data_IF_476753238493
#
_entry.id   IF_476753238493
#
_cell.length_a   1.000
_cell.length_b   1.000
_cell.length_c   1.000
_cell.angle_alpha   90.00
_cell.angle_beta   90.00
_cell.angle_gamma   90.00
#
_symmetry.space_group_name_H-M   'P 1'
#
loop_
_entity.id
_entity.type
_entity.pdbx_description
1 polymer ?
#
# COMPACT_ATOMS: atom_id res chain seq x y z
N UNK A 1 -9.60 -11.75 38.52
CA UNK A 1 -10.31 -11.73 37.75
C UNK A 1 -11.02 -13.00 37.37
N UNK A 2 -12.35 -13.26 38.02
CA UNK A 2 -13.06 -14.93 37.23
C UNK A 2 -13.75 -14.47 36.34
N UNK A 3 -13.36 -14.93 35.00
CA UNK A 3 -14.32 -14.55 33.98
C UNK A 3 -14.90 -15.55 33.63
N UNK A 4 -16.71 -15.60 33.45
CA UNK A 4 -17.43 -16.98 33.62
C UNK A 4 -17.70 -16.49 31.96
N UNK A 5 -17.98 -17.96 31.11
CA UNK A 5 -18.26 -17.59 29.83
C UNK A 5 -19.20 -17.68 29.32
N UNK A 6 -19.62 -16.86 28.30
CA UNK A 6 -20.74 -16.56 27.56
C UNK A 6 -21.31 -17.85 27.51
N UNK A 7 -23.42 -17.10 27.12
CA UNK A 7 -23.89 -18.50 26.93
C UNK A 7 -23.82 -19.39 25.51
N UNK A 8 -23.05 -18.51 24.57
CA UNK A 8 -23.05 -19.20 23.54
C UNK A 8 -21.64 -19.82 23.45
N UNK A 9 -20.73 -19.73 24.43
CA UNK A 9 -19.34 -20.43 24.49
C UNK A 9 -19.26 -21.66 23.88
N UNK A 10 -19.99 -22.58 25.02
CA UNK A 10 -20.22 -24.22 24.14
C UNK A 10 -20.83 -24.85 23.34
N UNK A 11 -21.61 -23.44 22.90
CA UNK A 11 -22.82 -24.39 21.35
C UNK A 11 -21.43 -23.62 20.16
N UNK A 12 -19.93 -23.30 20.31
CA UNK A 12 -19.58 -22.81 19.06
C UNK A 12 -18.33 -23.86 19.13
N UNK A 13 -17.28 -24.59 19.85
CA UNK A 13 -17.08 -26.07 20.59
C UNK A 13 -17.07 -26.50 19.54
N UNK A 14 -17.69 -27.14 19.27
CA UNK A 14 -17.52 -28.04 18.00
C UNK A 14 -17.64 -27.19 16.67
N UNK A 15 -18.40 -26.25 15.89
CA UNK A 15 -18.09 -25.40 14.79
C UNK A 15 -16.91 -24.53 14.86
N UNK A 16 -16.54 -24.54 16.02
CA UNK A 16 -15.04 -23.46 15.85
C UNK A 16 -13.82 -24.65 15.03
N UNK A 17 -13.84 -26.23 16.08
CA UNK A 17 -13.26 -26.84 16.17
C UNK A 17 -13.21 -27.26 14.72
N UNK A 18 -14.18 -27.16 13.89
CA UNK A 18 -13.79 -27.84 12.69
C UNK A 18 -13.19 -27.15 11.38
N UNK A 19 -13.41 -25.68 11.76
CA UNK A 19 -12.45 -24.06 11.69
C UNK A 19 -11.15 -24.28 11.57
N UNK A 20 -10.54 -24.88 12.60
CA UNK A 20 -9.39 -24.95 13.05
C UNK A 20 -9.13 -23.71 14.44
N UNK A 21 -10.25 -23.27 14.91
CA UNK A 21 -10.25 -22.91 16.00
C UNK A 21 -10.17 -23.29 17.60
N UNK A 22 -8.68 -23.57 18.16
CA UNK A 22 -8.57 -23.90 19.57
C UNK A 22 -9.10 -22.95 20.73
N UNK A 23 -10.73 -23.57 21.01
CA UNK A 23 -11.06 -22.58 22.56
C UNK A 23 -10.64 -22.84 23.53
N UNK A 24 -9.77 -21.91 23.85
CA UNK A 24 -9.16 -21.88 25.94
C UNK A 24 -10.59 -22.24 27.08
N UNK A 25 -9.40 -23.39 27.67
CA UNK A 25 -10.31 -23.26 28.57
C UNK A 25 -10.99 -21.79 29.61
N UNK A 26 -12.04 -22.66 30.11
CA UNK A 26 -12.54 -20.98 30.72
C UNK A 26 -11.36 -20.32 32.10
N UNK A 27 -10.51 -21.26 32.27
CA UNK A 27 -9.50 -20.96 33.54
C UNK A 27 -8.72 -20.46 32.47
N UNK A 28 -8.35 -20.61 31.81
CA UNK A 28 -6.97 -19.72 30.82
C UNK A 28 -7.14 -19.02 30.02
N UNK A 29 -8.11 -18.50 30.46
CA UNK A 29 -8.58 -17.03 29.74
C UNK A 29 -7.95 -16.00 29.99
N UNK A 30 -7.58 -15.05 29.13
CA UNK A 30 -6.45 -13.92 29.64
C UNK A 30 -7.34 -12.44 29.59
N UNK A 31 -7.28 -11.65 30.04
CA UNK A 31 -7.55 -10.03 29.24
C UNK A 31 -6.63 -9.77 28.73
N UNK A 32 -7.41 -9.07 27.67
CA UNK A 32 -6.87 -8.70 26.25
C UNK A 32 -6.09 -7.40 26.27
N UNK A 33 -6.04 -6.78 27.63
CA UNK A 33 -5.21 -5.35 28.01
C UNK A 33 -3.61 -5.95 28.49
N UNK A 34 -4.10 -7.27 29.06
CA UNK A 34 -3.05 -7.93 29.77
C UNK A 34 -1.39 -8.35 28.89
N UNK A 35 -2.29 -8.22 27.32
CA UNK A 35 -1.83 -9.18 26.52
C UNK A 35 -0.25 -7.55 25.55
N UNK A 36 -0.80 -6.72 26.36
CA UNK A 36 0.28 -5.22 25.80
C UNK A 36 1.67 -4.90 26.19
N UNK A 37 1.85 -5.40 26.90
CA UNK A 37 3.60 -5.38 27.02
C UNK A 37 4.55 -6.57 26.41
N UNK A 38 4.34 -7.72 25.76
CA UNK A 38 4.76 -8.71 25.29
C UNK A 38 4.51 -8.56 23.86
N UNK A 39 3.66 -7.76 23.01
CA UNK A 39 3.44 -7.03 21.85
C UNK A 39 4.32 -6.37 21.78
N UNK A 40 4.59 -5.16 22.68
CA UNK A 40 5.66 -3.94 22.01
C UNK A 40 7.00 -4.18 21.91
N UNK A 41 7.11 -6.19 21.91
CA UNK A 41 8.70 -5.76 20.84
C UNK A 41 8.58 -6.98 19.46
N UNK A 42 7.08 -6.88 19.33
CA UNK A 42 6.57 -6.67 17.89
C UNK A 42 7.26 -5.50 16.94
N UNK A 43 8.23 -5.54 16.24
CA UNK A 43 8.08 -4.70 15.27
C UNK A 43 7.00 -3.41 14.85
N UNK A 44 7.21 -2.56 15.65
CA UNK A 44 5.60 -1.47 15.63
C UNK A 44 5.54 -1.44 14.47
N UNK A 45 4.50 -1.08 13.61
CA UNK A 45 3.66 -0.58 12.34
C UNK A 45 3.68 0.80 13.01
N UNK A 46 4.06 1.96 12.27
CA UNK A 46 4.09 3.20 12.99
C UNK A 46 2.63 3.47 13.09
N UNK A 47 2.01 3.23 14.14
CA UNK A 47 0.58 3.91 15.00
C UNK A 47 0.50 5.48 15.12
N UNK A 48 -0.61 5.93 14.13
CA UNK A 48 -0.54 7.48 14.27
C UNK A 48 -1.04 7.77 15.65
N UNK A 49 -0.75 8.77 15.82
CA UNK A 49 -0.71 9.48 17.43
C UNK A 49 -2.17 9.38 17.75
N UNK A 50 -3.33 9.07 18.71
CA UNK A 50 -4.55 9.01 19.25
C UNK A 50 -4.93 7.60 18.77
N UNK A 51 -4.36 6.80 18.13
CA UNK A 51 -5.07 5.32 17.97
C UNK A 51 -4.95 4.34 19.33
N UNK A 52 -4.01 5.16 19.78
CA UNK A 52 -3.54 3.93 21.35
C UNK A 52 -4.75 3.77 22.38
N UNK A 53 -4.72 4.99 22.37
CA UNK A 53 -6.16 5.75 23.68
C UNK A 53 -7.43 4.76 22.89
N UNK A 54 -8.22 4.81 21.51
CA UNK A 54 -8.91 4.21 21.15
C UNK A 54 -8.66 2.61 21.42
N UNK A 55 -7.85 2.11 21.11
CA UNK A 55 -6.72 0.92 21.29
C UNK A 55 -7.65 0.33 22.49
N UNK A 56 -6.60 0.66 22.97
CA UNK A 56 -7.07 0.33 25.24
C UNK A 56 -8.03 0.23 25.12
N UNK A 57 -9.40 1.39 25.13
CA UNK A 57 -10.56 1.41 25.32
C UNK A 57 -11.48 0.24 24.30
N UNK A 58 -11.08 -0.16 23.56
CA UNK A 58 -11.32 -1.33 22.76
C UNK A 58 -10.81 -2.77 23.40
N UNK A 59 -9.86 -2.95 23.69
CA UNK A 59 -9.54 -3.89 24.42
C UNK A 59 -9.86 -4.56 26.00
N UNK A 60 -10.31 -3.11 26.52
CA UNK A 60 -11.04 -3.36 28.35
C UNK A 60 -12.45 -3.75 28.33
N UNK A 61 -12.15 -4.98 29.12
CA UNK A 61 -12.83 -6.05 29.51
C UNK A 61 -13.49 -6.77 28.56
N UNK A 62 -12.65 -7.04 27.78
CA UNK A 62 -12.06 -8.73 26.53
C UNK A 62 -11.10 -9.38 26.94
N UNK A 63 -11.85 -10.48 26.93
CA UNK A 63 -10.49 -11.48 27.24
C UNK A 63 -10.67 -12.76 26.01
N UNK A 64 -9.28 -12.50 25.76
CA UNK A 64 -8.78 -13.77 24.40
C UNK A 64 -9.56 -15.49 25.50
N UNK A 65 -10.63 -16.01 24.71
CA UNK A 65 -11.20 -17.45 24.60
C UNK A 65 -10.51 -18.29 23.78
N UNK A 66 -10.01 -17.70 22.50
CA UNK A 66 -9.84 -18.96 21.53
C UNK A 66 -8.64 -18.45 20.25
N UNK A 67 -7.52 -19.56 19.97
CA UNK A 67 -6.78 -19.59 19.20
C UNK A 67 -7.07 -20.00 17.45
N UNK A 68 -6.41 -19.60 16.68
CA UNK A 68 -6.18 -20.37 15.71
C UNK A 68 -7.81 -20.33 14.52
N UNK A 69 -7.89 -20.32 13.42
CA UNK A 69 -6.93 -21.02 12.53
C UNK A 69 -5.77 -20.19 12.47
N UNK A 70 -4.69 -20.94 11.68
CA UNK A 70 -2.97 -19.75 11.46
C UNK A 70 -2.94 -19.71 10.29
N UNK A 71 -1.51 -18.40 10.27
CA UNK A 71 -1.11 -18.74 8.84
C UNK A 71 0.36 -18.47 8.88
N UNK A 72 1.37 -19.30 8.41
CA UNK A 72 2.36 -19.08 8.09
C UNK A 72 2.82 -18.35 7.37
N UNK A 73 4.28 -17.40 7.60
CA UNK A 73 4.67 -16.75 7.33
C UNK A 73 5.64 -17.29 6.47
N UNK A 74 5.85 -16.82 5.04
CA UNK A 74 7.14 -17.20 4.40
C UNK A 74 8.38 -16.75 4.71
N UNK A 75 9.72 -17.39 4.18
CA UNK A 75 10.71 -17.20 4.48
C UNK A 75 11.01 -17.33 6.23
N UNK A 76 10.08 -16.70 7.19
CA UNK A 76 10.40 -16.60 8.35
C UNK A 76 9.87 -17.95 9.39
N UNK A 77 8.98 -19.10 8.66
CA UNK A 77 8.40 -20.01 8.91
C UNK A 77 7.28 -19.67 10.41
N UNK A 78 7.04 -18.48 11.30
CA UNK A 78 6.01 -18.44 12.21
C UNK A 78 4.66 -18.85 11.93
N UNK A 79 4.44 -19.24 12.46
CA UNK A 79 2.60 -19.46 12.62
C UNK A 79 2.41 -18.02 13.42
N UNK A 80 1.31 -17.40 12.43
CA UNK A 80 -0.10 -16.48 14.08
C UNK A 80 -1.46 -16.39 13.62
N UNK A 81 -1.53 -16.80 14.78
CA UNK A 81 -2.63 -17.66 14.73
C UNK A 81 -3.67 -16.79 15.02
N UNK A 82 -5.16 -16.29 14.10
CA UNK A 82 -6.36 -15.81 14.33
C UNK A 82 -6.60 -15.84 15.97
N UNK A 83 -6.49 -14.46 16.87
CA UNK A 83 -7.26 -14.45 17.71
C UNK A 83 -8.78 -14.34 18.20
N UNK A 84 -9.77 -14.79 19.29
CA UNK A 84 -10.82 -14.61 19.44
C UNK A 84 -11.16 -13.93 20.85
N UNK A 85 -11.68 -12.91 21.28
CA UNK A 85 -11.82 -12.27 22.36
C UNK A 85 -13.20 -12.38 22.47
N UNK A 86 -13.88 -12.45 23.58
CA UNK A 86 -15.03 -12.16 24.08
C UNK A 86 -15.40 -11.24 25.53
N UNK A 87 -16.65 -10.57 25.61
CA UNK A 87 -16.77 -9.84 26.66
C UNK A 87 -17.64 -9.95 27.62
N UNK A 88 -18.00 -9.90 29.00
CA UNK A 88 -19.01 -10.50 29.47
C UNK A 88 -19.96 -9.88 29.27
N UNK A 89 -20.87 -9.09 28.22
CA UNK A 89 -22.11 -8.72 27.52
C UNK A 89 -22.31 -9.76 26.01
N UNK A 90 -21.27 -10.73 26.45
CA UNK A 90 -21.75 -12.03 24.71
C UNK A 90 -21.00 -11.64 23.48
N UNK A 91 -20.68 -10.71 23.58
CA UNK A 91 -19.93 -9.75 22.47
C UNK A 91 -18.51 -10.84 21.92
N UNK A 92 -18.59 -11.02 20.53
CA UNK A 92 -17.20 -12.30 20.48
C UNK A 92 -16.80 -11.02 18.87
N UNK A 93 -15.41 -10.96 19.29
CA UNK A 93 -14.19 -10.40 18.26
C UNK A 93 -13.50 -10.99 17.72
N UNK A 94 -12.86 -11.46 16.49
CA UNK A 94 -11.51 -11.71 15.31
C UNK A 94 -10.81 -11.35 15.21
N UNK A 95 -9.36 -10.84 15.72
CA UNK A 95 -8.34 -10.23 15.59
C UNK A 95 -7.49 -11.45 14.82
N UNK A 96 -7.46 -11.19 13.37
CA UNK A 96 -6.62 -11.71 12.29
C UNK A 96 -5.01 -12.32 12.14
N UNK A 97 -3.83 -12.01 13.81
CA UNK A 97 -3.66 -12.04 14.23
C UNK A 97 -3.77 -11.66 15.73
N UNK A 98 -2.56 -11.87 16.69
CA UNK A 98 -2.45 -11.53 18.43
C UNK A 98 -2.05 -9.66 18.27
N UNK A 99 -1.25 -9.61 17.33
CA UNK A 99 -0.77 -8.38 17.04
C UNK A 99 -1.50 -7.03 16.49
N UNK A 100 -2.75 -7.80 16.08
CA UNK A 100 -3.87 -6.78 15.47
C UNK A 100 -4.55 -5.97 16.54
N UNK A 101 -4.50 -4.81 16.29
CA UNK A 101 -4.90 -3.43 17.50
C UNK A 101 -6.35 -3.57 17.33
N UNK A 102 -7.39 -3.25 18.49
CA UNK A 102 -8.33 -3.75 18.49
C UNK A 102 -9.73 -2.97 17.95
N UNK A 103 -8.65 -1.70 16.82
CA UNK A 103 -9.52 -0.88 16.12
C UNK A 103 -9.91 -1.67 14.91
N UNK A 104 -9.20 -3.06 14.48
CA UNK A 104 -9.38 -3.83 13.37
C UNK A 104 -9.73 -5.19 13.68
N UNK A 105 -10.02 -5.00 15.25
CA UNK A 105 -10.80 -6.66 15.04
C UNK A 105 -12.62 -6.54 14.56
N UNK A 106 -12.67 -7.64 14.31
CA UNK A 106 -14.08 -7.46 13.53
C UNK A 106 -15.04 -7.99 14.48
N UNK A 107 -15.92 -7.82 14.60
CA UNK A 107 -17.39 -8.02 15.38
C UNK A 107 -17.72 -8.91 14.74
N UNK A 108 -18.04 -10.53 15.73
CA UNK A 108 -18.53 -11.67 15.15
C UNK A 108 -19.70 -12.57 15.81
N UNK A 109 -21.02 -12.33 14.86
CA UNK A 109 -22.36 -13.05 15.70
C UNK A 109 -21.76 -14.21 16.18
N UNK A 110 -21.64 -14.18 17.14
CA UNK A 110 -21.56 -15.99 18.02
C UNK A 110 -22.14 -17.33 17.68
N UNK A 111 -22.15 -17.25 16.25
CA UNK A 111 -22.75 -18.23 15.81
C UNK A 111 -21.93 -19.26 14.69
N UNK A 112 -22.02 -20.55 14.36
CA UNK A 112 -20.98 -21.15 13.37
C UNK A 112 -20.88 -20.35 11.92
N UNK A 113 -22.03 -19.78 11.48
CA UNK A 113 -22.13 -19.26 10.29
C UNK A 113 -21.44 -18.00 10.19
N UNK A 114 -21.17 -16.69 11.59
CA UNK A 114 -20.72 -16.16 11.67
C UNK A 114 -19.02 -16.29 11.94
N UNK A 115 -18.92 -17.50 12.22
CA UNK A 115 -17.19 -17.93 12.35
C UNK A 115 -17.04 -18.46 11.12
N UNK A 116 -18.26 -18.69 10.21
CA UNK A 116 -17.49 -19.03 8.81
C UNK A 116 -17.19 -17.65 7.87
N UNK A 117 -18.40 -16.69 8.36
CA UNK A 117 -17.99 -15.86 7.10
C UNK A 117 -16.86 -14.86 7.51
N UNK A 118 -16.66 -15.05 8.96
CA UNK A 118 -15.19 -13.86 8.71
C UNK A 118 -14.45 -14.94 8.50
N UNK A 119 -13.97 -15.81 8.61
CA UNK A 119 -12.97 -16.67 8.41
C UNK A 119 -12.98 -16.51 6.92
N UNK A 120 -13.84 -16.20 6.06
CA UNK A 120 -14.06 -16.79 4.60
C UNK A 120 -12.58 -16.46 3.30
N UNK A 121 -12.23 -14.78 3.60
CA UNK A 121 -11.36 -14.40 3.27
C UNK A 121 -9.96 -14.71 3.37
N UNK A 122 -9.89 -15.43 4.09
CA UNK A 122 -8.49 -16.06 4.78
C UNK A 122 -8.80 -17.13 4.96
N UNK A 123 -9.11 -18.34 5.04
CA UNK A 123 -9.64 -19.76 5.30
C UNK A 123 -10.67 -20.77 4.65
N UNK A 124 -10.17 -21.60 3.79
CA UNK A 124 -9.09 -22.16 3.51
C UNK A 124 -7.60 -20.84 2.57
N UNK A 125 -6.67 -21.18 3.01
CA UNK A 125 -5.16 -20.48 2.18
C UNK A 125 -5.58 -20.74 0.58
N UNK A 126 -5.41 -19.58 0.03
CA UNK A 126 -5.72 -19.99 -1.33
C UNK A 126 -4.32 -19.49 -2.11
N UNK A 127 -3.58 -19.84 -2.85
CA UNK A 127 -2.23 -19.06 -3.69
C UNK A 127 -3.14 -18.20 -4.78
N UNK A 128 -3.33 -16.90 -4.56
CA UNK A 128 -4.04 -16.20 -5.33
C UNK A 128 -3.03 -15.20 -6.41
N UNK A 129 -3.19 -16.07 -7.33
CA UNK A 129 -2.21 -14.84 -8.81
C UNK A 129 -3.43 -13.77 -9.36
N UNK A 130 -2.09 -12.77 -9.54
CA UNK A 130 -2.76 -11.14 -9.44
C UNK A 130 -4.11 -11.25 -10.92
N UNK A 131 -4.13 -12.34 -11.33
CA UNK A 131 -5.15 -11.99 -12.29
C UNK A 131 -6.36 -12.58 -11.93
N UNK A 132 -6.52 -13.33 -10.65
CA UNK A 132 -7.73 -14.19 -9.83
C UNK A 132 -7.98 -12.72 -8.47
N UNK A 133 -7.58 -11.42 -8.51
CA UNK A 133 -7.76 -10.62 -7.90
C UNK A 133 -8.77 -9.46 -8.63
N UNK A 134 -10.19 -9.35 -8.24
CA UNK A 134 -11.39 -8.83 -9.09
C UNK A 134 -10.87 -7.18 -8.94
N UNK A 135 -10.82 -6.67 -7.46
CA UNK A 135 -10.58 -5.88 -7.09
C UNK A 135 -9.39 -4.72 -6.91
N UNK A 136 -9.34 -3.23 -6.90
CA UNK A 136 -8.29 -2.62 -6.94
C UNK A 136 -8.40 -1.55 -7.22
N UNK A 137 -7.21 -0.77 -5.52
CA UNK A 137 -7.54 0.47 -5.23
C UNK A 137 -6.58 1.11 -5.33
N UNK A 138 -6.20 2.44 -5.82
CA UNK A 138 -4.90 3.16 -5.52
C UNK A 138 -5.00 4.62 -4.43
N UNK A 139 -4.11 5.04 -3.68
CA UNK A 139 -4.41 6.05 -2.51
C UNK A 139 -3.04 6.89 -2.51
N UNK A 140 -3.13 7.96 -2.17
CA UNK A 140 -1.96 8.84 -2.38
C UNK A 140 -1.68 9.20 -1.55
N UNK A 141 -0.49 8.40 -1.04
CA UNK A 141 0.54 8.47 0.62
C UNK A 141 1.06 10.22 0.53
N UNK A 142 1.13 10.97 -0.46
CA UNK A 142 1.80 11.77 -0.17
C UNK A 142 3.04 12.18 -1.10
N UNK A 143 3.53 13.71 -1.35
CA UNK A 143 4.91 13.97 -1.82
C UNK A 143 5.81 12.71 -1.47
N UNK A 144 7.04 12.65 -2.51
CA UNK A 144 7.90 12.11 -1.91
C UNK A 144 8.67 12.35 -0.75
N UNK A 145 8.93 14.18 0.17
CA UNK A 145 9.01 14.73 0.27
C UNK A 145 8.46 14.76 1.37
N UNK A 146 7.51 14.64 1.58
CA UNK A 146 6.33 14.64 2.55
C UNK A 146 6.28 12.77 3.09
N UNK A 147 6.75 12.06 2.30
CA UNK A 147 6.41 10.49 3.09
C UNK A 147 7.55 9.94 3.76
N UNK A 148 7.30 9.87 4.71
CA UNK A 148 8.81 8.92 5.54
C UNK A 148 8.59 7.70 6.19
N UNK A 149 9.43 7.22 6.45
CA UNK A 149 9.37 5.93 7.23
C UNK A 149 10.68 6.01 8.26
N UNK A 150 10.82 4.92 9.27
CA UNK A 150 11.35 4.69 10.09
C UNK A 150 12.57 4.30 10.15
N UNK A 151 13.70 5.21 10.04
CA UNK A 151 15.06 4.29 9.56
C UNK A 151 15.19 3.24 10.74
N UNK A 152 14.98 1.91 10.45
CA UNK A 152 15.07 1.02 11.30
C UNK A 152 17.03 0.97 12.33
N UNK A 153 17.78 1.73 11.92
CA UNK A 153 18.82 1.65 12.66
C UNK A 153 18.65 2.97 13.68
N UNK A 154 18.67 4.20 13.01
CA UNK A 154 18.60 5.67 13.55
C UNK A 154 17.35 5.38 14.83
N UNK A 155 15.89 5.10 14.65
CA UNK A 155 14.81 5.21 14.51
C UNK A 155 14.40 6.71 14.77
N UNK A 156 15.21 7.10 13.63
CA UNK A 156 14.82 8.89 12.99
C UNK A 156 14.20 8.48 11.81
N UNK A 157 12.83 9.38 11.14
CA UNK A 157 12.16 9.31 10.36
C UNK A 157 13.18 9.72 9.09
N UNK A 158 13.12 9.17 7.88
CA UNK A 158 13.72 9.60 6.74
C UNK A 158 12.71 9.38 5.17
N UNK A 159 12.83 10.81 4.41
CA UNK A 159 12.08 10.34 3.34
C UNK A 159 12.38 9.13 2.93
N UNK A 160 11.34 8.71 2.09
CA UNK A 160 11.02 7.29 1.21
C UNK A 160 11.71 7.30 0.36
N UNK A 161 12.80 6.34 0.90
CA UNK A 161 13.69 5.54 0.05
C UNK A 161 13.36 4.20 -0.31
N UNK A 162 13.64 3.18 -1.04
CA UNK A 162 12.94 2.17 -0.82
C UNK A 162 14.09 0.73 -0.17
N UNK A 163 15.33 1.31 -0.07
CA UNK A 163 15.84 0.57 1.35
C UNK A 163 15.26 0.45 2.59
N UNK A 164 15.23 1.71 3.01
CA UNK A 164 14.11 2.21 4.34
C UNK A 164 12.64 1.52 4.14
N UNK A 165 11.98 1.40 3.07
CA UNK A 165 10.92 1.06 2.71
C UNK A 165 10.97 -0.57 2.90
N UNK A 166 11.81 -1.34 2.38
CA UNK A 166 11.89 -2.69 2.75
C UNK A 166 12.33 -3.00 3.97
N UNK A 167 13.05 -2.02 4.02
CA UNK A 167 13.57 -2.29 5.82
C UNK A 167 12.25 -2.54 6.94
N UNK A 168 11.52 -1.54 6.49
CA UNK A 168 10.34 -0.85 6.98
C UNK A 168 8.96 -1.83 6.90
N UNK A 169 8.77 -2.39 5.71
CA UNK A 169 7.92 -3.35 4.98
C UNK A 169 8.65 -5.21 5.79
N UNK A 170 9.79 -5.06 6.10
CA UNK A 170 10.13 -6.49 6.27
C UNK A 170 10.02 -6.39 8.01
N UNK A 171 9.75 -5.78 8.53
CA UNK A 171 9.06 -5.71 10.20
C UNK A 171 7.30 -5.75 10.53
N UNK A 172 6.61 -4.91 9.59
CA UNK A 172 5.71 -4.51 9.24
C UNK A 172 5.10 -5.82 9.17
N UNK A 173 4.01 -6.72 10.34
CA UNK A 173 3.76 -7.83 10.81
C UNK A 173 2.62 -8.35 10.09
N UNK A 174 1.98 -7.30 9.47
CA UNK A 174 0.99 -7.48 7.79
C UNK A 174 1.18 -7.60 6.56
N UNK A 175 2.60 -7.72 6.44
CA UNK A 175 3.15 -7.96 5.23
C UNK A 175 4.30 -9.18 4.98
N UNK A 176 3.46 -9.97 4.06
CA UNK A 176 4.88 -11.34 4.32
C UNK A 176 6.09 -10.53 3.55
N UNK A 177 7.17 -11.21 4.44
CA UNK A 177 8.66 -10.94 3.46
C UNK A 177 9.39 -11.25 2.45
N UNK A 178 9.75 -10.38 1.86
CA UNK A 178 10.66 -10.22 0.82
C UNK A 178 9.68 -9.34 -0.52
N UNK A 179 10.11 -8.37 -0.86
CA UNK A 179 9.78 -7.50 -1.85
C UNK A 179 9.86 -7.66 -3.30
N UNK A 180 9.34 -7.62 -3.79
CA UNK A 180 9.94 -7.28 -5.91
C UNK A 180 9.43 -6.00 -6.38
N UNK A 181 10.20 -5.52 -7.36
CA UNK A 181 10.05 -4.72 -8.18
C UNK A 181 9.29 -4.65 -9.28
N UNK A 182 8.91 -3.77 -10.02
CA UNK A 182 7.79 -3.63 -11.21
C UNK A 182 7.96 -4.48 -12.67
N UNK A 183 9.80 -5.04 -12.45
CA UNK A 183 9.70 -5.94 -13.28
C UNK A 183 8.78 -7.06 -13.30
N UNK A 184 8.58 -7.67 -12.10
CA UNK A 184 7.29 -8.79 -12.40
C UNK A 184 6.08 -8.30 -11.82
N UNK A 185 5.22 -9.00 -13.09
CA UNK A 185 4.00 -8.85 -12.86
C UNK A 185 3.31 -9.51 -11.63
N UNK A 186 3.43 -11.04 -11.40
CA UNK A 186 3.33 -11.84 -10.19
C UNK A 186 4.26 -12.22 -9.11
N UNK A 187 3.61 -12.35 -8.14
CA UNK A 187 4.81 -12.62 -7.10
C UNK A 187 5.80 -13.83 -7.46
N UNK A 188 6.99 -13.22 -7.87
CA UNK A 188 8.04 -14.33 -8.09
C UNK A 188 8.94 -14.85 -6.79
N UNK A 189 8.51 -14.60 -5.54
CA UNK A 189 8.73 -15.72 -4.62
C UNK A 189 7.78 -16.82 -4.38
N UNK A 190 8.28 -17.86 -4.39
CA UNK A 190 7.31 -19.34 -3.91
C UNK A 190 6.94 -19.26 -2.27
N UNK A 191 5.22 -19.44 -2.16
CA UNK A 191 4.36 -19.31 -1.23
C UNK A 191 5.02 -20.86 -0.04
N UNK A 192 5.01 -21.95 -0.31
CA UNK A 192 5.60 -22.93 -0.12
C UNK A 192 7.42 -22.54 0.56
N UNK A 193 7.68 -21.69 0.27
CA UNK A 193 9.34 -22.27 0.69
C UNK A 193 9.35 -21.84 2.51
N UNK A 194 9.04 -22.47 3.02
CA UNK A 194 9.12 -22.99 4.86
C UNK A 194 10.31 -21.29 5.30
N UNK A 195 10.92 -21.91 6.33
CA UNK A 195 12.07 -20.92 7.00
C UNK A 195 13.54 -21.39 6.07
N UNK A 196 13.78 -20.36 5.43
CA UNK A 196 15.19 -20.03 4.38
C UNK A 196 16.21 -19.86 5.58
N UNK A 197 17.29 -20.59 5.71
CA UNK A 197 18.47 -19.80 5.91
C UNK A 197 18.70 -18.53 5.69
N UNK A 198 19.47 -17.40 6.27
CA UNK A 198 19.73 -16.35 6.02
C UNK A 198 20.59 -15.99 4.48
N UNK A 199 21.30 -16.50 4.37
CA UNK A 199 22.01 -16.86 3.04
C UNK A 199 21.67 -17.25 1.73
N UNK A 200 20.53 -18.51 1.69
CA UNK A 200 19.23 -18.53 0.93
C UNK A 200 18.46 -17.01 0.59
N UNK A 201 18.28 -16.68 1.91
CA UNK A 201 16.88 -15.36 1.31
C UNK A 201 17.92 -13.97 0.97
N UNK A 202 19.04 -14.04 1.41
CA UNK A 202 19.80 -13.28 0.33
C UNK A 202 19.99 -13.47 -1.24
N UNK A 203 20.23 -14.85 -1.78
CA UNK A 203 19.86 -15.27 -2.73
C UNK A 203 18.60 -14.78 -3.08
N UNK A 204 17.26 -15.26 -2.84
CA UNK A 204 16.17 -14.98 -3.51
C UNK A 204 15.79 -13.67 -3.54
N UNK A 205 16.47 -12.62 -2.79
CA UNK A 205 16.32 -10.87 -2.85
C UNK A 205 17.14 -10.33 -4.11
N UNK A 206 18.15 -11.28 -4.96
CA UNK A 206 18.65 -10.67 -5.49
C UNK A 206 18.17 -10.51 -6.92
N UNK A 207 18.21 -9.48 -7.18
CA UNK A 207 17.41 -9.07 -8.45
C UNK A 207 15.74 -8.83 -8.40
N UNK A 208 14.74 -9.58 -7.05
CA UNK A 208 13.79 -9.28 -6.78
C UNK A 208 13.07 -8.19 -7.12
N UNK A 209 14.09 -6.82 -6.50
CA UNK A 209 13.53 -5.48 -6.49
C UNK A 209 13.84 -4.78 -8.32
N UNK A 210 14.84 -5.61 -9.08
CA UNK A 210 14.70 -4.78 -10.39
C UNK A 210 13.41 -4.53 -10.97
N UNK A 211 13.65 -3.33 -11.26
CA UNK A 211 12.81 -2.40 -12.27
C UNK A 211 12.63 -2.42 -13.78
N UNK A 212 11.22 -2.51 -14.59
CA UNK A 212 11.12 -2.21 -15.80
C UNK A 212 10.69 -1.01 -16.53
N UNK A 213 11.95 -0.32 -17.24
CA UNK A 213 11.55 0.64 -18.17
C UNK A 213 10.30 0.13 -19.05
N UNK A 214 9.57 1.88 -19.00
CA UNK A 214 8.03 1.57 -19.04
C UNK A 214 6.98 1.30 -18.30
N UNK A 215 7.52 0.92 -17.00
CA UNK A 215 6.49 0.75 -15.79
C UNK A 215 6.64 1.90 -14.73
N UNK A 216 5.11 1.89 -13.95
CA UNK A 216 6.10 2.41 -12.71
C UNK A 216 6.88 1.92 -11.78
N UNK A 217 7.67 2.62 -11.57
CA UNK A 217 8.51 1.97 -10.48
C UNK A 217 7.84 1.75 -8.87
N UNK A 218 7.95 0.47 -8.71
CA UNK A 218 7.07 -0.07 -7.75
C UNK A 218 8.11 -0.99 -6.97
N UNK A 219 7.70 -0.90 -5.38
CA UNK A 219 8.03 -2.38 -4.79
C UNK A 219 6.67 -2.90 -4.16
N UNK A 220 6.59 -4.22 -4.78
CA UNK A 220 5.52 -5.23 -4.04
C UNK A 220 5.63 -5.92 -3.08
N UNK A 221 4.84 -6.29 -1.70
CA UNK A 221 4.51 -7.07 -1.23
C UNK A 221 3.51 -7.96 -1.35
N UNK A 222 3.64 -9.38 -0.74
CA UNK A 222 2.40 -10.08 -0.08
C UNK A 222 1.99 -9.53 1.23
N UNK A 223 0.05 -8.97 1.20
CA UNK A 223 -0.13 -9.25 2.57
C UNK A 223 -0.07 -10.42 3.53
N UNK A 224 -0.41 -10.56 4.63
CA UNK A 224 -0.01 -11.81 5.53
C UNK A 224 -1.17 -12.34 5.01
N UNK A 225 -2.64 -12.21 5.54
CA UNK A 225 -3.39 -12.82 5.64
C UNK A 225 -4.56 -12.77 4.71
N UNK A 226 -4.83 -11.84 3.68
CA UNK A 226 -5.58 -11.63 2.19
C UNK A 226 -4.78 -12.56 1.79
N UNK A 227 -3.42 -11.83 1.43
CA UNK A 227 -2.96 -12.27 0.75
C UNK A 227 -2.64 -11.52 -1.18
N UNK A 228 -2.97 -9.84 -0.58
CA UNK A 228 -3.28 -8.75 -1.45
C UNK A 228 -1.91 -8.83 -2.16
N UNK A 229 -2.07 -7.89 -3.10
CA UNK A 229 -0.17 -7.21 -3.73
C UNK A 229 -0.41 -5.89 -3.38
N UNK A 230 0.34 -5.75 -2.37
CA UNK A 230 0.55 -4.08 -1.60
C UNK A 230 1.57 -3.91 -2.44
N UNK A 231 1.59 -3.00 -3.51
CA UNK A 231 2.53 -1.87 -4.34
C UNK A 231 2.53 -0.27 -3.45
N UNK A 232 3.81 -0.23 -3.35
CA UNK A 232 4.52 1.39 -3.31
C UNK A 232 4.69 1.98 -4.88
N UNK A 233 4.28 3.20 -5.10
CA UNK A 233 4.23 3.62 -6.58
C UNK A 233 5.27 4.78 -6.39
N UNK A 234 5.86 5.61 -7.25
CA UNK A 234 6.54 6.27 -7.65
C UNK A 234 5.97 7.18 -8.92
N UNK A 235 5.71 8.05 -9.21
CA UNK A 235 4.70 8.36 -10.20
C UNK A 235 5.18 10.12 -10.36
N UNK A 236 5.91 10.21 -12.01
CA UNK A 236 6.13 11.59 -12.12
C UNK A 236 7.91 12.21 -11.12
N UNK A 237 8.45 11.60 -10.75
CA UNK A 237 9.63 12.03 -9.20
C UNK A 237 9.25 11.84 -7.72
N UNK A 238 7.73 12.26 -7.54
CA UNK A 238 7.08 13.30 -6.60
C UNK A 238 5.95 12.84 -6.17
N UNK A 239 5.16 12.03 -6.74
CA UNK A 239 3.82 11.70 -6.11
C UNK A 239 4.09 10.16 -5.94
N UNK A 240 3.61 9.94 -4.50
CA UNK A 240 4.10 8.49 -4.21
C UNK A 240 2.43 7.82 -4.20
N UNK A 241 2.30 6.80 -4.25
CA UNK A 241 0.69 5.86 -4.18
C UNK A 241 0.76 4.56 -3.61
N UNK A 242 0.35 4.04 -2.92
CA UNK A 242 -0.33 2.77 -2.42
C UNK A 242 -1.33 2.09 -3.61
N UNK A 243 -1.12 1.47 -4.31
CA UNK A 243 -1.84 0.52 -5.09
C UNK A 243 -1.97 -0.95 -4.85
N UNK A 244 -3.18 -1.25 -4.82
CA UNK A 244 -3.31 -2.51 -4.49
C UNK A 244 -4.43 -3.52 -4.78
N UNK A 245 -3.85 -4.81 -5.47
CA UNK A 245 -5.01 -5.67 -5.75
C UNK A 245 -5.48 -6.75 -4.48
N UNK A 246 -6.65 -7.22 -4.67
CA UNK A 246 -6.80 -7.79 -3.75
C UNK A 246 -8.66 -8.64 -4.24
N UNK A 247 -9.28 -9.12 -3.16
CA UNK A 247 -10.14 -9.80 -2.70
C UNK A 247 -11.01 -9.29 -1.93
N UNK A 248 -12.24 -8.47 -2.39
CA UNK A 248 -12.61 -7.90 -1.53
C UNK A 248 -13.54 -8.52 -0.29
N UNK A 249 -13.22 -8.28 0.75
CA UNK A 249 -13.71 -8.61 2.03
C UNK A 249 -15.19 -8.90 2.53
N UNK A 250 -15.28 -9.90 3.08
CA UNK A 250 -16.70 -10.37 3.28
C UNK A 250 -17.43 -9.23 4.27
N UNK A 251 -19.07 -9.03 4.92
CA UNK A 251 -19.56 -8.20 5.33
C UNK A 251 -18.93 -7.42 6.87
N UNK A 252 -18.82 -8.80 7.35
CA UNK A 252 -18.33 -8.11 8.94
C UNK A 252 -16.91 -7.29 8.86
N UNK A 253 -15.82 -7.73 8.09
CA UNK A 253 -14.49 -6.92 7.77
C UNK A 253 -15.12 -5.53 7.20
N UNK A 254 -15.88 -5.22 6.05
CA UNK A 254 -16.94 -3.87 5.87
C UNK A 254 -17.00 -3.15 6.99
N UNK A 255 -18.29 -3.87 7.93
CA UNK A 255 -18.32 -3.23 8.97
C UNK A 255 -17.16 -2.38 9.78
N UNK A 256 -15.89 -3.05 9.77
CA UNK A 256 -14.81 -2.74 10.76
C UNK A 256 -14.09 -1.56 9.78
N UNK A 257 -14.33 -1.76 8.54
CA UNK A 257 -13.68 -0.62 7.62
C UNK A 257 -14.84 0.81 8.02
N UNK A 258 -15.61 0.59 7.31
CA UNK A 258 -16.78 1.59 7.35
C UNK A 258 -16.68 2.65 9.21
N UNK A 259 -16.48 1.48 10.19
CA UNK A 259 -16.24 1.86 11.43
C UNK A 259 -15.05 2.58 11.63
N UNK A 260 -14.01 2.42 11.24
CA UNK A 260 -12.55 2.51 10.64
C UNK A 260 -12.85 4.37 9.74
N UNK A 261 -12.80 3.92 9.37
CA UNK A 261 -13.26 5.36 8.28
C UNK A 261 -14.21 6.19 9.11
N UNK A 262 -15.09 6.41 9.87
CA UNK A 262 -15.90 7.00 10.75
C UNK A 262 -15.28 7.70 11.53
N UNK A 263 -14.86 6.72 12.32
CA UNK A 263 -13.53 7.27 13.66
C UNK A 263 -12.17 8.20 13.53
N UNK A 264 -11.81 7.72 12.66
CA UNK A 264 -10.57 8.25 11.83
C UNK A 264 -10.35 9.06 10.62
N UNK A 265 -11.65 9.69 10.33
CA UNK A 265 -11.62 10.50 9.32
C UNK A 265 -10.68 9.74 7.95
N UNK A 266 -11.21 8.93 7.38
CA UNK A 266 -9.86 8.01 6.50
C UNK A 266 -10.94 7.63 5.74
N UNK A 267 -10.75 7.66 4.09
CA UNK A 267 -11.43 6.89 2.75
C UNK A 267 -10.95 5.57 2.33
N UNK A 268 -10.53 4.90 3.40
CA UNK A 268 -10.03 3.24 2.87
C UNK A 268 -11.31 2.79 2.05
N UNK A 269 -11.02 2.39 0.56
CA UNK A 269 -12.53 1.25 -0.48
C UNK A 269 -12.93 0.14 0.80
N UNK A 270 -14.20 0.16 1.27
CA UNK A 270 -15.07 -0.41 2.71
C UNK A 270 -14.35 -1.37 2.57
N UNK A 271 -14.74 -2.21 1.31
CA UNK A 271 -14.15 -3.75 0.93
C UNK A 271 -12.57 -3.66 0.77
N UNK A 272 -12.11 -3.19 1.34
CA UNK A 272 -10.47 -3.36 1.31
C UNK A 272 -10.08 -4.50 2.60
N UNK A 273 -9.14 -5.20 2.51
CA UNK A 273 -8.46 -5.78 3.49
C UNK A 273 -7.88 -5.33 4.77
N UNK A 274 -8.00 -5.58 6.06
CA UNK A 274 -7.75 -5.50 6.98
C UNK A 274 -6.12 -5.37 7.03
N UNK A 275 -5.42 -6.40 6.82
CA UNK A 275 -4.15 -6.43 6.82
C UNK A 275 -3.26 -5.34 5.56
N UNK A 276 -3.83 -5.22 4.54
CA UNK A 276 -3.74 -4.10 4.45
C UNK A 276 -3.92 -2.33 4.70
N UNK A 277 -4.78 -2.81 4.98
CA UNK A 277 -5.42 -1.36 6.00
C UNK A 277 -4.10 -1.30 7.54
N UNK A 278 -3.89 -2.65 8.16
CA UNK A 278 -2.69 -2.50 9.16
C UNK A 278 -1.53 -2.15 8.45
N UNK A 279 -0.89 -2.71 7.19
CA UNK A 279 0.21 -1.94 6.53
C UNK A 279 -0.17 -0.71 6.31
N UNK A 280 -0.79 -0.39 5.81
CA UNK A 280 -1.00 1.48 5.61
C UNK A 280 -1.27 2.30 6.32
N UNK A 281 -1.45 2.16 8.03
CA UNK A 281 -2.17 2.80 8.96
C UNK A 281 -1.05 3.81 9.41
N UNK A 282 0.56 3.49 8.95
CA UNK A 282 0.94 4.41 8.97
C UNK A 282 1.60 5.67 7.96
N UNK A 283 0.48 5.61 7.24
CA UNK A 283 0.45 6.60 5.55
C UNK A 283 -0.81 7.35 5.50
N UNK A 284 -1.28 8.43 5.13
CA UNK A 284 -1.76 9.02 4.46
C UNK A 284 -2.32 8.37 3.83
N UNK A 285 -4.31 7.76 3.27
CA UNK A 285 -4.88 7.54 2.28
C UNK A 285 -5.31 8.83 1.64
N UNK A 286 -5.24 9.13 0.50
CA UNK A 286 -5.94 10.03 0.11
C UNK A 286 -6.70 9.78 -1.41
N UNK A 287 -7.43 9.94 -1.33
CA UNK A 287 -8.83 9.43 -2.98
C UNK A 287 -8.93 10.57 -3.38
N UNK A 288 -9.19 10.31 -4.95
CA UNK A 288 -9.89 11.19 -6.18
C UNK A 288 -11.04 12.18 -5.57
N UNK A 289 -11.65 11.56 -4.87
CA UNK A 289 -12.92 12.65 -4.24
C UNK A 289 -12.11 13.44 -3.25
N UNK A 290 -11.53 12.84 -2.12
CA UNK A 290 -10.43 14.25 -1.14
C UNK A 290 -10.08 14.86 -1.80
N UNK A 291 -8.98 14.48 -2.64
CA UNK A 291 -8.44 15.52 -3.89
C UNK A 291 -8.87 17.03 -4.53
N UNK A 292 -10.60 16.36 -4.80
CA UNK A 292 -11.31 17.01 -5.92
C UNK A 292 -12.09 17.97 -5.02
N UNK A 293 -12.67 17.56 -3.46
CA UNK A 293 -13.09 18.23 -2.66
C UNK A 293 -12.38 19.86 -2.46
N UNK A 294 -10.88 19.21 -2.33
CA UNK A 294 -9.99 20.38 -2.04
C UNK A 294 -10.05 21.62 -3.24
N UNK A 295 -10.33 21.11 -4.65
CA UNK A 295 -10.33 21.68 -5.32
C UNK A 295 -11.76 23.06 -5.93
N UNK A 296 -11.26 24.05 -4.54
CA UNK A 296 -12.67 25.32 -4.79
C UNK A 296 -11.94 26.07 -5.48
N UNK A 297 -13.05 27.47 -6.53
CA UNK A 297 -13.09 28.08 -7.36
C UNK A 297 -11.73 28.84 -6.78
N UNK A 298 -11.16 29.60 -5.70
CA UNK A 298 -9.95 29.89 -5.24
C UNK A 298 -8.78 29.52 -5.47
N UNK A 299 -8.45 27.78 -5.58
CA UNK A 299 -7.56 27.63 -5.81
C UNK A 299 -6.46 28.02 -7.06
N UNK A 300 -5.14 28.44 -6.35
CA UNK A 300 -4.41 28.53 -7.12
C UNK A 300 -4.41 27.57 -8.80
N UNK A 301 -4.03 28.04 -9.88
CA UNK A 301 -3.80 27.64 -10.85
C UNK A 301 -2.82 26.30 -10.80
N UNK A 302 -1.47 26.89 -10.19
CA UNK A 302 0.07 26.05 -10.15
C UNK A 302 -0.46 24.78 -9.20
N UNK A 303 -1.49 24.97 -7.85
CA UNK A 303 -1.99 23.97 -6.93
C UNK A 303 -3.04 22.71 -7.90
N UNK A 304 -3.50 23.78 -8.56
CA UNK A 304 -4.77 22.68 -9.20
C UNK A 304 -3.93 21.78 -10.35
N UNK A 305 -2.70 22.32 -11.30
CA UNK A 305 -1.67 21.35 -11.91
C UNK A 305 -1.25 20.25 -11.25
N UNK A 306 -0.65 20.90 -9.45
CA UNK A 306 -0.37 19.25 -8.98
C UNK A 306 -1.42 18.54 -8.95
N UNK A 307 -2.71 19.01 -8.31
CA UNK A 307 -3.81 17.74 -7.91
C UNK A 307 -3.94 17.02 -9.44
N UNK A 308 -3.71 17.22 -10.75
CA UNK A 308 -4.54 16.94 -11.81
C UNK A 308 -3.17 15.72 -11.62
N UNK A 309 -1.58 15.92 -11.92
CA UNK A 309 -0.66 14.72 -11.60
C UNK A 309 -0.90 13.50 -10.53
N UNK A 310 -1.55 14.28 -9.33
CA UNK A 310 -1.89 12.97 -7.86
C UNK A 310 -3.31 12.40 -8.91
N UNK A 311 -4.04 12.98 -9.39
CA UNK A 311 -5.31 12.11 -9.99
C UNK A 311 -4.84 11.11 -11.43
N UNK A 312 -4.00 11.34 -12.51
CA UNK A 312 -3.34 11.10 -13.27
C UNK A 312 -2.39 9.52 -12.59
N UNK A 313 -1.78 9.75 -11.47
CA UNK A 313 -1.01 8.49 -10.85
C UNK A 313 -2.35 7.89 -10.63
N UNK A 314 -3.52 8.21 -9.69
CA UNK A 314 -4.21 7.31 -9.03
C UNK A 314 -5.10 6.28 -10.46
N UNK A 315 -5.33 6.95 -11.38
CA UNK A 315 -6.18 6.28 -12.41
C UNK A 315 -5.14 6.16 -13.70
N UNK A 316 -4.13 5.92 -13.64
CA UNK A 316 -3.41 5.40 -15.16
C UNK A 316 -3.31 4.25 -16.04
N UNK A 317 -3.79 3.44 -15.30
CA UNK A 317 -4.51 2.22 -15.26
C UNK A 317 -5.82 1.54 -15.77
N UNK A 318 -6.72 2.77 -15.40
CA UNK A 318 -8.30 2.88 -16.27
C UNK A 318 -8.51 4.33 -17.27
N UNK A 319 -8.46 3.49 -18.37
CA UNK A 319 -8.59 4.63 -19.03
C UNK A 319 -9.87 5.29 -19.07
N UNK A 320 -11.28 4.64 -18.39
CA UNK A 320 -12.18 4.87 -18.22
C UNK A 320 -12.31 6.05 -17.69
N UNK A 321 -11.98 5.93 -16.36
CA UNK A 321 -11.50 7.36 -15.42
C UNK A 321 -10.37 8.47 -16.05
N UNK A 322 -9.20 8.33 -16.51
CA UNK A 322 -8.55 9.15 -17.36
C UNK A 322 -9.08 9.68 -18.18
N UNK A 323 -10.06 9.18 -18.86
CA UNK A 323 -10.89 9.80 -20.46
C UNK A 323 -11.52 11.24 -18.99
N UNK A 324 -11.80 10.89 -17.84
CA UNK A 324 -12.83 12.15 -17.61
C UNK A 324 -11.62 13.22 -16.83
N UNK A 325 -10.63 13.27 -17.05
CA UNK A 325 -9.46 14.55 -16.94
C UNK A 325 -9.30 14.86 -17.76
N UNK A 326 -10.20 14.90 -19.07
CA UNK A 326 -9.94 15.63 -19.99
C UNK A 326 -10.88 17.26 -20.15
N UNK A 327 -11.61 16.89 -18.80
CA UNK A 327 -12.07 18.47 -18.60
C UNK A 327 -10.61 19.71 -18.34
N UNK A 328 -9.57 19.02 -17.72
CA UNK A 328 -8.73 19.69 -17.49
C UNK A 328 -7.94 20.35 -18.51
N UNK A 329 -8.02 19.49 -19.78
CA UNK A 329 -7.22 19.95 -21.54
C UNK A 329 -8.07 21.32 -21.40
N UNK A 330 -9.19 21.19 -21.07
CA UNK A 330 -10.41 22.79 -21.48
C UNK A 330 -10.33 24.08 -20.38
N UNK A 331 -9.66 23.69 -19.13
CA UNK A 331 -9.43 24.39 -18.27
C UNK A 331 -8.96 25.77 -18.59
N UNK A 332 -9.70 27.48 -18.04
CA UNK A 332 -9.39 28.67 -18.57
C UNK A 332 -8.04 28.93 -18.03
N UNK A 333 -7.18 28.22 -16.80
CA UNK A 333 -5.76 28.54 -16.85
C UNK A 333 -4.79 27.90 -17.57
N UNK A 334 -4.42 28.26 -17.94
CA UNK A 334 -2.84 27.61 -18.57
C UNK A 334 -1.90 26.63 -18.17
N UNK A 335 -1.97 26.83 -17.21
CA UNK A 335 -0.86 26.23 -15.81
C UNK A 335 -1.75 24.78 -15.94
N UNK A 336 -2.51 24.56 -15.33
CA UNK A 336 -3.57 23.17 -15.61
C UNK A 336 -3.63 22.48 -16.55
N UNK A 337 -3.54 23.30 -17.81
CA UNK A 337 -4.07 22.58 -19.38
C UNK A 337 -2.54 22.34 -19.85
N UNK A 338 -0.98 22.87 -19.44
CA UNK A 338 0.56 22.47 -19.57
C UNK A 338 0.24 21.47 -18.59
N UNK A 339 -0.78 21.27 -17.50
CA UNK A 339 -0.11 20.11 -16.41
C UNK A 339 -1.60 19.08 -16.81
N UNK A 340 -2.08 18.90 -17.42
CA UNK A 340 -2.76 17.72 -18.23
C UNK A 340 -2.11 17.47 -19.43
N UNK A 341 -1.21 18.19 -20.44
CA UNK A 341 -0.43 17.67 -21.26
C UNK A 341 0.48 16.79 -21.24
N UNK A 342 0.99 17.18 -19.93
CA UNK A 342 2.74 16.99 -19.66
C UNK A 342 2.04 15.81 -18.95
N UNK A 343 1.24 15.74 -17.97
CA UNK A 343 0.36 14.18 -17.05
C UNK A 343 0.45 13.36 -18.31
N UNK A 344 -0.60 13.42 -19.05
CA UNK A 344 -1.36 12.78 -20.37
C UNK A 344 -0.05 12.32 -21.00
N UNK A 345 1.39 13.01 -21.13
CA UNK A 345 2.18 12.45 -22.23
C UNK A 345 3.49 11.62 -21.34
N UNK A 346 3.25 11.78 -20.03
CA UNK A 346 4.15 10.86 -19.43
C UNK A 346 3.50 9.39 -19.15
N UNK A 347 2.13 9.42 -18.95
CA UNK A 347 1.23 7.94 -18.78
C UNK A 347 1.25 7.59 -20.46
N UNK A 348 1.56 8.05 -21.38
CA UNK A 348 1.67 7.47 -22.83
C UNK A 348 0.13 7.97 -23.61
N UNK A 349 -0.91 8.50 -22.99
CA UNK A 349 -2.12 9.02 -23.30
C UNK A 349 -2.36 9.98 -24.27
N UNK A 350 -1.46 9.35 -25.59
CA UNK A 350 -1.65 9.79 -26.88
C UNK A 350 -3.60 10.17 -27.07
N UNK A 351 -4.29 10.06 -26.87
CA UNK A 351 -5.60 10.32 -27.16
C UNK A 351 -6.37 11.78 -26.71
N UNK A 352 -5.48 11.93 -24.95
CA UNK A 352 -5.69 13.35 -24.14
C UNK A 352 -4.86 14.40 -24.89
N UNK A 353 -3.67 14.12 -25.68
CA UNK A 353 -2.93 14.90 -26.22
C UNK A 353 -3.27 15.26 -27.73
N UNK A 354 -4.22 14.29 -28.16
CA UNK A 354 -5.12 14.73 -29.30
C UNK A 354 -5.93 15.90 -29.33
N UNK A 355 -6.55 15.61 -27.74
CA UNK A 355 -7.97 16.12 -27.32
C UNK A 355 -7.61 17.73 -27.06
N UNK A 356 -6.15 17.70 -26.62
CA UNK A 356 -5.66 18.76 -26.12
C UNK A 356 -4.88 19.97 -27.13
N UNK A 357 -4.51 19.22 -28.27
CA UNK A 357 -4.09 20.34 -29.54
C UNK A 357 -5.36 20.62 -30.30
N UNK A 358 -6.51 19.70 -30.52
CA UNK A 358 -7.76 20.20 -30.99
C UNK A 358 -8.17 21.27 -30.20
N UNK A 359 -7.95 21.16 -28.81
CA UNK A 359 -9.20 22.61 -27.80
C UNK A 359 -7.98 23.63 -27.62
N UNK A 360 -6.67 23.40 -28.02
CA UNK A 360 -5.78 24.72 -27.53
C UNK A 360 -5.84 25.72 -29.09
N UNK A 361 -5.94 27.01 -28.22
CA UNK A 361 -6.34 28.38 -29.45
C UNK A 361 -4.54 29.05 -29.15
N UNK A 362 -4.20 28.90 -28.23
CA UNK A 362 -2.95 29.16 -28.32
C UNK A 362 -1.59 28.81 -29.71
N UNK A 363 -1.31 29.21 -30.45
CA UNK A 363 -0.28 29.22 -31.56
C UNK A 363 1.08 28.29 -30.67
N UNK A 364 1.76 29.12 -29.53
CA UNK A 364 2.72 28.53 -28.88
C UNK A 364 2.66 27.18 -28.09
N UNK A 365 1.57 27.37 -27.69
CA UNK A 365 1.36 25.92 -26.87
C UNK A 365 0.92 24.59 -27.62
N UNK A 366 0.15 25.09 -28.89
CA UNK A 366 -0.35 24.19 -30.05
C UNK A 366 0.84 24.07 -30.71
N UNK A 367 2.20 24.24 -30.66
CA UNK A 367 3.06 24.04 -31.35
C UNK A 367 3.94 23.43 -29.99
N UNK A 368 4.36 23.78 -28.77
CA UNK A 368 4.61 22.58 -27.75
C UNK A 368 3.68 21.15 -27.94
N UNK A 369 2.74 21.22 -27.91
CA UNK A 369 1.84 19.80 -27.97
C UNK A 369 2.16 19.46 -29.55
N UNK A 370 2.60 19.74 -30.38
CA UNK A 370 2.59 19.19 -31.84
C UNK A 370 4.06 18.48 -31.45
N UNK A 371 4.95 19.28 -31.00
CA UNK A 371 6.75 18.72 -31.24
C UNK A 371 6.33 17.95 -29.73
N UNK A 372 5.74 17.38 -28.98
CA UNK A 372 5.72 16.83 -27.47
C UNK A 372 5.25 15.23 -28.52
N UNK A 373 4.21 15.11 -29.44
CA UNK A 373 2.88 14.25 -30.02
C UNK A 373 4.63 14.03 -31.09
N UNK A 374 4.85 14.62 -31.81
CA UNK A 374 6.11 14.42 -32.65
C UNK A 374 7.32 13.80 -32.51
N UNK A 375 7.71 14.20 -31.13
CA UNK A 375 8.77 12.93 -30.65
C UNK A 375 8.06 11.41 -30.04
N UNK A 376 7.06 10.97 -30.44
CA UNK A 376 6.62 10.15 -29.69
C UNK A 376 5.56 9.88 -28.35
N UNK A 377 5.64 11.33 -27.90
CA UNK A 377 5.09 11.85 -26.64
C UNK A 377 6.48 11.38 -25.79
N UNK A 378 6.09 11.19 -24.65
CA UNK A 378 7.72 10.84 -23.87
C UNK A 378 7.43 9.33 -24.09
N UNK A 379 8.50 9.00 -24.84
CA UNK A 379 8.59 7.63 -25.14
C UNK A 379 8.41 6.40 -24.10
N UNK A 380 8.53 5.21 -24.14
CA UNK A 380 8.11 4.19 -23.20
C UNK A 380 9.36 4.49 -21.95
N UNK A 381 10.79 4.91 -22.26
CA UNK A 381 11.76 5.04 -21.32
C UNK A 381 11.45 6.57 -20.32
N UNK A 382 10.56 7.32 -20.40
CA UNK A 382 10.16 8.58 -20.03
C UNK A 382 9.47 8.42 -18.50
N UNK A 383 9.17 7.57 -18.04
CA UNK A 383 8.46 6.99 -17.02
C UNK A 383 9.44 6.72 -15.86
N UNK A 384 10.55 6.80 -16.36
CA UNK A 384 11.54 5.67 -15.50
C UNK A 384 13.29 6.47 -16.00
N UNK A 385 13.23 7.65 -16.94
CA UNK A 385 14.42 8.62 -17.34
C UNK A 385 14.44 9.40 -16.19
N UNK A 386 14.13 9.02 -14.56
CA UNK A 386 14.12 10.22 -13.47
C UNK A 386 14.68 10.15 -12.51
N UNK A 387 15.64 9.29 -12.67
CA UNK A 387 16.15 9.03 -10.65
C UNK A 387 15.41 8.46 -10.15
N UNK A 388 13.67 8.08 -10.28
CA UNK A 388 12.84 7.22 -9.26
C UNK A 388 13.19 6.04 -9.01
N UNK A 389 14.59 5.64 -7.92
CA UNK A 389 14.66 4.69 -7.47
C UNK A 389 14.80 4.84 -6.20
N UNK A 390 14.80 3.98 -5.32
CA UNK A 390 14.29 3.40 -4.07
C UNK A 390 15.86 3.31 -3.43
N UNK A 391 17.02 4.29 -3.82
CA UNK A 391 18.34 4.35 -3.35
C UNK A 391 19.16 3.26 -4.48
N UNK A 392 20.58 3.27 -3.68
CA UNK A 392 21.53 2.88 -4.68
C UNK A 392 20.92 1.59 -5.14
N UNK A 393 21.06 1.66 -6.45
CA UNK A 393 20.88 0.74 -7.65
C UNK A 393 19.69 -0.63 -7.63
N UNK A 394 18.47 -0.24 -7.62
CA UNK A 394 17.17 -0.88 -8.57
C UNK A 394 18.11 -0.71 -9.74
N UNK A 395 18.28 -1.91 -10.49
CA UNK A 395 18.96 -2.34 -11.68
C UNK A 395 17.52 -1.86 -12.97
N UNK A 396 17.04 -0.62 -13.27
CA UNK A 396 16.70 -0.32 -14.15
C UNK A 396 16.88 -1.54 -15.61
N UNK A 397 15.47 -1.84 -16.03
CA UNK A 397 15.68 -3.26 -17.08
C UNK A 397 14.57 -2.67 -18.53
N UNK A 398 15.74 -2.70 -19.75
CA UNK A 398 14.75 -2.87 -20.73
C UNK A 398 13.81 -3.90 -20.84
N UNK A 399 13.13 -4.08 -22.00
CA UNK A 399 12.34 -5.46 -22.47
C UNK A 399 13.64 -6.65 -23.02
N UNK A 400 14.60 -6.85 -23.27
CA UNK A 400 15.69 -7.27 -23.23
C UNK A 400 16.29 -7.75 -22.22
N UNK A 401 15.84 -6.94 -20.84
CA UNK A 401 16.56 -7.55 -19.63
C UNK A 401 17.84 -7.06 -19.35
N UNK A 402 18.26 -5.91 -20.24
CA UNK A 402 19.41 -5.46 -20.76
C UNK A 402 19.42 -4.13 -19.50
N UNK A 403 20.43 -3.84 -18.52
CA UNK A 403 20.29 -2.43 -17.74
C UNK A 403 20.58 -1.12 -18.52
N UNK A 404 19.55 -0.72 -17.76
CA UNK A 404 19.60 1.32 -18.48
C UNK A 404 20.21 1.89 -17.93
N UNK A 405 20.66 3.40 -18.17
CA UNK A 405 21.38 4.31 -17.19
C UNK A 405 20.12 4.88 -17.00
N UNK A 406 20.01 5.17 -15.58
CA UNK A 406 18.86 6.20 -15.28
C UNK A 406 19.00 7.53 -15.27
N UNK A 407 18.29 8.71 -15.97
CA UNK A 407 19.19 9.78 -15.96
C UNK A 407 18.97 10.61 -14.76
N UNK A 408 19.91 10.23 -13.73
CA UNK A 408 20.14 11.10 -12.84
C UNK A 408 20.92 10.29 -11.64
N UNK A 409 22.46 11.33 -12.24
CA UNK A 409 22.97 12.64 -11.27
C UNK A 409 23.47 13.72 -12.68
N UNK A 410 23.12 14.68 -12.59
CA UNK A 410 23.96 15.12 -13.24
C UNK A 410 25.62 14.77 -13.99
N UNK A 411 26.50 14.77 -14.92
CA UNK A 411 26.73 15.99 -15.12
C UNK A 411 26.52 17.17 -14.27
N UNK A 412 27.67 17.02 -13.17
CA UNK A 412 28.49 17.69 -12.48
C UNK A 412 29.16 17.55 -13.83
N UNK A 413 28.86 18.82 -14.86
CA UNK A 413 29.75 19.48 -15.43
C UNK A 413 30.80 19.37 -14.33
N UNK A 414 32.08 19.22 -14.58
CA UNK A 414 32.88 19.42 -14.62
C UNK A 414 33.03 20.97 -15.50
N UNK A 415 33.05 21.47 -14.54
CA UNK A 415 33.45 22.93 -14.76
C UNK A 415 34.70 22.55 -15.25
N UNK A 416 35.64 22.16 -16.22
CA UNK A 416 37.02 22.64 -16.70
C UNK A 416 36.76 24.00 -16.89
N UNK A 417 37.41 24.46 -15.26
CA UNK A 417 37.91 25.47 -14.96
C UNK A 417 39.19 25.21 -15.85
N UNK A 418 39.26 25.26 -16.49
CA UNK A 418 40.85 25.55 -17.78
C UNK A 418 41.44 26.77 -16.56
N UNK A 419 42.14 26.54 -15.68
CA UNK A 419 43.11 27.80 -15.15
C UNK A 419 44.24 28.00 -15.98
N UNK A 420 43.59 28.64 -16.68
CA UNK A 420 44.30 30.16 -17.58
C UNK A 420 45.26 30.51 -16.23
N UNK A 421 46.51 29.86 -15.99
CA UNK A 421 47.54 30.65 -14.99
C UNK A 421 48.39 31.19 -16.16
N UNK A 422 47.91 32.51 -15.94
CA UNK A 422 48.36 34.02 -16.82
C UNK A 422 50.16 34.05 -16.06
N UNK A 423 50.91 33.49 -16.79
CA UNK A 423 52.10 34.12 -16.67
C UNK A 423 52.25 35.99 -16.29
N UNK A 424 52.46 36.03 -15.78
CA UNK A 424 52.88 37.98 -15.69
C UNK A 424 53.84 38.35 -14.17
#
# INVERSE_FOLDING_TARGET
MTYTPPEWWGSLAEPGAELGIDWLDPGAFRPADDLGDDFDQSPRTIVPHGRDEYDRAQRAGRFLVGTGPSVTARLMGFEQDVHWYADEKGGLWCALAGYYPAWLWVEVAPTADGLREVLSSTFPRRDLFRTGLPASARGFLGYTHDVEVPNVYSGEFTEINGHDLDRYFLMVAYTMQGAWGSRYVDDPLRTDIGFVKPLEMMGVSRGSLTQRLGRVPSMTWRTMQSQSYLSVEIHTREVVCAAVRYEPTPASHRATVERLNAEFDTAYPVDLPLDVIGALTGFTWGTEETLAHNLAPDVPAGQVGEMVRVMYALRHDDLGAVARLREFARHPESEVRDATVRAAAWYGHHFLLYEALAAETDPQRRAAVVDLIQAGGFGPDTFNAFGDYFGDEPVMIDDAGEPVPTWATGDEYEDDEDEDEDES
#
